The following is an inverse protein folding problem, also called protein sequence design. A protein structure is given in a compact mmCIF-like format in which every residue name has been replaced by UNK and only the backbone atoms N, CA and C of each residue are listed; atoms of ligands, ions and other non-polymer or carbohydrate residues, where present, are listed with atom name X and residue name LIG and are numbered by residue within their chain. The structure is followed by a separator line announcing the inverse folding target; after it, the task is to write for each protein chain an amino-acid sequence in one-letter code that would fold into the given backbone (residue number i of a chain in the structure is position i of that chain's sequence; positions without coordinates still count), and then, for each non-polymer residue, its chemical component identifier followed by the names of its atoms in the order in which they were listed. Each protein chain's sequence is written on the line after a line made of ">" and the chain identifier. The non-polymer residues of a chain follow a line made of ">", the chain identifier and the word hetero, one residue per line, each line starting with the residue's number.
data_IF_311669546144
#
_entry.id   IF_311669546144
#
_cell.length_a   1.000
_cell.length_b   1.000
_cell.length_c   1.000
_cell.angle_alpha   90.00
_cell.angle_beta   90.00
_cell.angle_gamma   90.00
#
_symmetry.space_group_name_H-M   'P 1'
#
loop_
_entity.id
_entity.type
_entity.pdbx_description
1 polymer ?
#
# COMPACT_ATOMS: atom_id res chain seq x y z
N UNK A 1 40.74 -52.46 -14.83
CA UNK A 1 39.63 -51.28 -15.09
C UNK A 1 37.84 -51.08 -15.03
N UNK A 2 38.17 -51.77 -13.28
CA UNK A 2 36.69 -51.81 -12.59
C UNK A 2 37.07 -50.89 -11.06
N UNK A 3 38.43 -50.21 -10.61
CA UNK A 3 38.58 -50.26 -9.41
C UNK A 3 38.65 -48.20 -9.49
N UNK A 4 38.97 -47.65 -10.58
CA UNK A 4 38.52 -46.23 -11.10
C UNK A 4 37.17 -45.37 -11.66
N UNK A 5 36.22 -46.36 -11.92
CA UNK A 5 35.13 -46.09 -11.44
C UNK A 5 33.93 -45.74 -10.54
N UNK A 6 34.91 -46.15 -9.33
CA UNK A 6 34.01 -46.49 -8.35
C UNK A 6 34.42 -45.30 -7.24
N UNK A 7 35.59 -44.31 -7.88
CA UNK A 7 35.81 -43.57 -6.71
C UNK A 7 35.44 -41.92 -7.21
N UNK A 8 35.19 -42.03 -8.63
CA UNK A 8 34.62 -40.85 -9.55
C UNK A 8 33.06 -40.77 -8.98
N UNK A 9 32.34 -42.11 -8.68
CA UNK A 9 30.88 -41.94 -7.80
C UNK A 9 30.63 -41.24 -6.47
N UNK A 10 31.83 -41.85 -5.83
CA UNK A 10 31.60 -40.88 -4.12
C UNK A 10 31.88 -39.32 -4.13
N UNK A 11 33.37 -39.25 -4.76
CA UNK A 11 33.61 -38.13 -5.26
C UNK A 11 32.64 -36.96 -5.41
N UNK A 12 31.34 -37.24 -6.54
CA UNK A 12 30.29 -36.41 -6.72
C UNK A 12 29.40 -36.75 -5.87
N UNK A 13 29.27 -37.94 -5.53
CA UNK A 13 28.13 -37.60 -4.20
C UNK A 13 28.37 -36.91 -3.03
N UNK A 14 29.92 -37.18 -2.40
CA UNK A 14 29.92 -36.20 -1.32
C UNK A 14 30.15 -34.46 -1.25
N UNK A 15 31.00 -33.94 -3.07
CA UNK A 15 30.76 -32.91 -3.37
C UNK A 15 28.90 -32.04 -3.85
N UNK A 16 28.56 -33.11 -4.26
CA UNK A 16 27.09 -32.75 -3.98
C UNK A 16 26.13 -32.34 -2.83
N UNK A 17 26.82 -33.64 -1.76
CA UNK A 17 26.04 -33.82 -0.64
C UNK A 17 26.65 -32.30 0.47
N UNK A 18 27.97 -31.94 0.31
CA UNK A 18 28.62 -30.96 0.70
C UNK A 18 28.14 -29.35 -0.02
N UNK A 19 27.32 -29.65 -0.54
CA UNK A 19 27.21 -27.94 -1.68
C UNK A 19 26.03 -28.44 -1.31
N UNK A 20 25.25 -29.09 -0.88
CA UNK A 20 23.29 -29.10 -0.48
C UNK A 20 23.62 -28.84 1.09
N UNK A 21 24.33 -28.77 1.92
CA UNK A 21 24.83 -29.07 3.43
C UNK A 21 24.98 -27.08 3.12
N UNK A 22 25.54 -26.57 2.49
CA UNK A 22 25.96 -25.41 2.89
C UNK A 22 25.10 -24.38 2.51
N UNK A 23 23.87 -24.69 1.37
CA UNK A 23 22.32 -23.85 0.83
C UNK A 23 21.78 -24.12 1.61
N UNK A 24 21.28 -25.20 2.17
CA UNK A 24 20.69 -24.96 3.40
C UNK A 24 21.07 -24.76 5.17
N UNK A 25 22.02 -24.48 5.26
CA UNK A 25 22.73 -23.83 5.86
C UNK A 25 22.55 -22.17 5.49
N UNK A 26 23.02 -21.64 4.69
CA UNK A 26 22.78 -20.59 3.68
C UNK A 26 21.23 -19.79 3.95
N UNK A 27 20.47 -20.67 3.66
CA UNK A 27 19.18 -20.22 3.43
C UNK A 27 18.71 -19.81 5.09
N UNK A 28 18.76 -20.82 5.63
CA UNK A 28 18.51 -20.61 7.01
C UNK A 28 18.68 -19.85 7.96
N UNK A 29 20.44 -19.32 7.89
CA UNK A 29 20.89 -17.98 8.21
C UNK A 29 20.18 -16.83 7.29
N UNK A 30 19.66 -16.65 6.58
CA UNK A 30 19.34 -15.82 5.50
C UNK A 30 17.52 -15.45 5.65
N UNK A 31 17.20 -17.21 6.47
CA UNK A 31 15.59 -16.72 6.70
C UNK A 31 15.52 -16.01 8.12
N UNK A 32 16.33 -16.52 8.70
CA UNK A 32 16.80 -15.95 10.47
C UNK A 32 17.18 -14.73 10.38
N UNK A 33 17.41 -14.09 9.62
CA UNK A 33 17.78 -12.74 9.52
C UNK A 33 17.40 -12.40 9.05
N UNK A 34 15.75 -12.65 8.16
CA UNK A 34 14.90 -11.79 7.77
C UNK A 34 13.64 -11.76 8.32
N UNK A 35 13.10 -12.91 9.01
CA UNK A 35 11.77 -14.00 9.49
C UNK A 35 11.40 -12.41 10.48
N UNK A 36 10.13 -12.14 10.46
CA UNK A 36 9.90 -10.90 11.50
C UNK A 36 9.78 -9.00 10.62
N UNK A 37 10.70 -9.35 9.37
CA UNK A 37 11.79 -8.61 8.91
C UNK A 37 11.12 -7.60 7.46
N UNK A 38 10.46 -8.64 6.89
CA UNK A 38 10.05 -8.27 5.79
C UNK A 38 8.52 -9.52 5.33
N UNK A 39 7.26 -9.38 5.95
CA UNK A 39 6.16 -9.60 6.32
C UNK A 39 5.15 -9.24 5.29
N UNK A 40 4.33 -10.11 4.77
CA UNK A 40 2.74 -9.68 4.40
C UNK A 40 1.95 -8.61 4.91
N UNK A 41 2.01 -7.09 4.56
CA UNK A 41 1.61 -6.34 5.81
C UNK A 41 -0.30 -6.72 4.85
N UNK A 42 -0.70 -6.86 3.72
CA UNK A 42 -1.78 -6.44 3.37
C UNK A 42 -1.82 -7.53 2.69
N UNK A 43 -3.19 -8.38 2.32
CA UNK A 43 -3.79 -9.18 1.27
C UNK A 43 -5.43 -8.80 0.83
N UNK A 44 -5.75 -9.20 0.01
CA UNK A 44 -7.12 -9.56 -0.97
C UNK A 44 -6.80 -11.04 -1.59
N UNK A 45 -8.00 -11.98 -1.22
CA UNK A 45 -8.24 -13.07 -2.53
C UNK A 45 -9.71 -12.82 -3.07
N UNK A 46 -10.45 -11.56 -2.95
CA UNK A 46 -11.21 -11.49 -3.68
C UNK A 46 -12.01 -9.77 -3.47
N UNK A 47 -12.73 -9.26 -4.13
CA UNK A 47 -13.37 -7.90 -4.38
C UNK A 47 -14.33 -7.96 -5.32
N UNK A 48 -14.86 -7.05 -5.71
CA UNK A 48 -15.56 -6.44 -6.57
C UNK A 48 -15.39 -6.73 -7.99
N UNK A 49 -13.93 -7.23 -8.19
CA UNK A 49 -13.13 -6.97 -9.72
C UNK A 49 -13.66 -5.52 -10.53
N UNK A 50 -12.50 -5.49 -11.75
CA UNK A 50 -12.68 -4.05 -12.01
C UNK A 50 -13.23 -4.24 -13.60
N UNK A 51 -13.76 -3.35 -14.15
CA UNK A 51 -14.60 -3.02 -15.48
C UNK A 51 -15.55 -3.23 -15.56
N UNK A 52 -16.40 -3.51 -16.95
CA UNK A 52 -17.30 -3.35 -16.83
C UNK A 52 -17.98 -5.01 -16.96
N UNK A 53 -17.23 -6.21 -17.37
CA UNK A 53 -17.55 -7.52 -16.73
C UNK A 53 -16.55 -7.59 -15.59
N UNK A 54 -16.53 -7.16 -14.37
CA UNK A 54 -15.94 -7.92 -13.43
C UNK A 54 -15.55 -8.97 -13.36
N UNK A 55 -14.47 -9.57 -12.46
CA UNK A 55 -14.12 -10.93 -12.29
C UNK A 55 -13.70 -10.85 -10.50
N UNK A 56 -14.65 -10.64 -9.74
CA UNK A 56 -14.48 -10.81 -8.16
C UNK A 56 -13.74 -11.76 -7.63
N UNK A 57 -13.51 -13.11 -8.45
CA UNK A 57 -12.50 -14.08 -7.75
C UNK A 57 -11.19 -13.38 -8.41
N UNK A 58 -10.69 -12.47 -9.29
CA UNK A 58 -9.60 -12.23 -9.52
C UNK A 58 -8.94 -10.78 -9.29
N UNK A 59 -9.81 -10.43 -8.22
CA UNK A 59 -9.78 -9.02 -7.40
C UNK A 59 -8.99 -9.02 -6.26
N UNK A 60 -7.12 -9.21 -6.34
CA UNK A 60 -7.06 -10.27 -5.52
C UNK A 60 -5.38 -9.14 -5.73
N UNK A 61 -5.01 -8.96 -4.13
CA UNK A 61 -3.08 -8.63 -4.11
C UNK A 61 -2.46 -9.29 -2.86
N UNK A 62 -1.58 -9.15 -3.03
CA UNK A 62 -0.64 -9.44 -1.84
C UNK A 62 0.24 -8.41 -2.02
N UNK A 63 0.61 -7.50 -0.32
CA UNK A 63 1.33 -6.51 -0.18
C UNK A 63 2.47 -6.82 0.86
N UNK A 64 3.74 -6.60 0.04
CA UNK A 64 5.09 -7.36 1.21
C UNK A 64 5.10 -6.19 1.50
N UNK A 65 5.57 -5.51 3.00
CA UNK A 65 6.22 -5.14 3.71
C UNK A 65 7.72 -4.97 3.75
N UNK A 66 8.42 -4.01 4.31
CA UNK A 66 10.01 -4.18 5.12
C UNK A 66 9.84 -3.11 6.17
N UNK A 67 9.63 -4.30 7.37
CA UNK A 67 9.60 -3.71 8.78
C UNK A 67 10.65 -3.02 9.66
N UNK A 68 11.99 -2.82 8.81
CA UNK A 68 13.13 -2.34 9.36
C UNK A 68 13.29 -1.15 9.04
N UNK A 69 13.90 -0.01 9.53
CA UNK A 69 15.03 0.94 9.17
C UNK A 69 15.81 1.04 8.35
N UNK A 70 16.00 -0.29 7.64
CA UNK A 70 17.16 -0.42 6.19
C UNK A 70 16.56 -0.95 4.85
N UNK A 71 17.27 -0.10 3.76
CA UNK A 71 16.43 -0.89 2.65
C UNK A 71 17.21 -2.41 2.68
N UNK A 72 15.97 -3.31 1.99
CA UNK A 72 16.72 -4.58 1.73
C UNK A 72 16.63 -4.98 0.92
N UNK A 73 17.77 -5.52 -0.39
CA UNK A 73 17.60 -6.20 -1.45
C UNK A 73 17.47 -7.42 -1.43
N UNK A 74 16.81 -7.45 -2.82
CA UNK A 74 16.15 -8.93 -2.58
C UNK A 74 16.86 -9.70 -3.37
N UNK A 75 17.53 -11.15 -2.56
CA UNK A 75 18.39 -11.76 -3.54
C UNK A 75 17.72 -13.82 -3.24
N UNK A 76 17.54 -13.94 -3.90
CA UNK A 76 17.10 -15.76 -3.97
C UNK A 76 18.34 -16.44 -3.31
N UNK A 77 18.07 -17.38 -2.17
CA UNK A 77 18.68 -18.29 -1.45
C UNK A 77 19.23 -19.69 -2.51
N UNK A 78 19.09 -19.24 -3.81
CA UNK A 78 19.09 -20.48 -4.69
C UNK A 78 19.41 -19.78 -6.64
N UNK A 79 19.19 -20.60 -7.41
CA UNK A 79 19.21 -20.32 -8.81
C UNK A 79 18.37 -19.82 -9.22
N UNK A 80 16.84 -19.36 -8.34
CA UNK A 80 15.44 -18.64 -8.98
C UNK A 80 15.52 -17.10 -9.00
N UNK A 81 14.93 -16.94 -10.41
CA UNK A 81 14.30 -15.29 -10.36
C UNK A 81 14.17 -14.25 -9.40
N UNK A 82 14.14 -14.81 -8.11
CA UNK A 82 13.47 -14.00 -6.90
C UNK A 82 12.87 -14.58 -5.75
N UNK A 83 12.29 -13.70 -4.81
CA UNK A 83 11.34 -14.51 -3.02
C UNK A 83 10.11 -14.69 -4.06
N UNK A 84 9.71 -15.86 -3.70
CA UNK A 84 8.21 -15.87 -4.29
C UNK A 84 7.45 -16.18 -3.40
N UNK A 85 6.24 -15.18 -4.05
CA UNK A 85 4.72 -15.45 -3.32
C UNK A 85 4.31 -16.78 -3.90
N UNK A 86 3.23 -17.94 -2.98
CA UNK A 86 2.93 -18.82 -3.27
C UNK A 86 1.82 -19.48 -2.65
N UNK A 87 0.71 -19.39 -3.85
CA UNK A 87 -0.47 -20.10 -2.35
C UNK A 87 -0.50 -21.40 -2.17
N UNK A 88 -1.07 -22.19 -1.19
CA UNK A 88 -1.13 -23.46 -0.55
C UNK A 88 -1.17 -24.64 -1.51
N UNK A 89 -1.59 -24.20 -2.64
CA UNK A 89 -1.48 -25.39 -3.61
C UNK A 89 -0.07 -25.79 -4.20
N UNK A 90 1.14 -25.08 -3.45
CA UNK A 90 2.62 -24.90 -4.57
C UNK A 90 2.55 -24.34 -5.71
N UNK A 91 1.93 -23.38 -6.11
CA UNK A 91 1.95 -22.76 -7.18
C UNK A 91 1.95 -21.39 -6.93
N UNK A 92 3.68 -20.83 -7.41
CA UNK A 92 3.82 -19.44 -6.97
C UNK A 92 3.06 -18.26 -8.44
N UNK A 93 2.41 -17.48 -7.29
CA UNK A 93 1.85 -16.09 -7.92
C UNK A 93 2.30 -15.26 -8.24
N UNK A 94 3.69 -15.02 -7.42
CA UNK A 94 4.53 -13.81 -7.79
C UNK A 94 5.80 -13.71 -7.98
N UNK A 95 6.60 -13.55 -8.24
CA UNK A 95 8.33 -13.34 -8.00
C UNK A 95 8.82 -11.95 -7.74
N UNK A 96 9.26 -11.53 -6.31
CA UNK A 96 9.86 -10.52 -6.45
C UNK A 96 11.31 -10.43 -6.68
N UNK A 97 11.37 -9.99 -8.02
CA UNK A 97 12.93 -10.09 -8.63
C UNK A 97 14.23 -9.80 -7.71
N UNK A 98 15.36 -10.78 -8.01
CA UNK A 98 16.56 -10.62 -7.47
C UNK A 98 16.73 -8.82 -7.96
N UNK A 99 17.45 -8.24 -6.69
CA UNK A 99 18.10 -6.79 -7.26
C UNK A 99 17.16 -6.01 -6.87
N UNK A 100 15.62 -6.06 -6.94
CA UNK A 100 14.59 -5.33 -6.01
C UNK A 100 15.02 -4.84 -4.60
N UNK A 101 15.32 -3.31 -4.42
CA UNK A 101 15.47 -2.83 -3.02
C UNK A 101 14.08 -2.49 -2.87
N UNK A 102 13.54 -2.83 -1.59
CA UNK A 102 12.16 -2.62 -1.16
C UNK A 102 13.20 -1.41 0.17
N UNK A 103 12.45 -0.27 -0.11
CA UNK A 103 12.92 1.14 1.00
C UNK A 103 12.99 0.49 2.35
N UNK A 104 13.72 1.23 3.23
CA UNK A 104 13.03 1.16 4.83
C UNK A 104 11.82 1.26 4.76
N UNK A 105 10.82 0.95 5.51
CA UNK A 105 9.13 0.99 5.61
C UNK A 105 8.48 1.02 4.39
N UNK A 106 9.29 0.52 3.35
CA UNK A 106 8.78 0.43 1.97
C UNK A 106 7.91 -0.69 1.78
N UNK A 107 6.97 -1.08 1.09
CA UNK A 107 6.32 -1.61 0.06
C UNK A 107 6.54 -2.71 -1.16
N UNK A 108 6.15 -3.84 -1.41
CA UNK A 108 5.89 -4.24 -2.48
C UNK A 108 4.79 -5.03 -2.72
N UNK A 109 4.22 -4.54 -4.19
CA UNK A 109 2.76 -5.20 -4.80
C UNK A 109 2.33 -6.13 -5.73
N UNK A 110 2.21 -7.40 -5.36
CA UNK A 110 1.60 -8.18 -6.13
C UNK A 110 0.01 -8.31 -6.48
N UNK A 111 -0.12 -7.81 -7.48
CA UNK A 111 -1.85 -8.03 -7.69
C UNK A 111 -1.75 -9.23 -8.98
N UNK A 112 -3.34 -9.59 -9.11
CA UNK A 112 -3.89 -10.06 -10.50
C UNK A 112 -4.34 -9.10 -11.66
N UNK A 113 -3.72 -9.28 -12.30
CA UNK A 113 -3.93 -8.19 -13.58
C UNK A 113 -4.78 -8.37 -14.24
N UNK A 114 -5.88 -9.41 -13.96
CA UNK A 114 -7.50 -9.64 -14.50
C UNK A 114 -8.57 -8.93 -13.88
N UNK A 115 -8.60 -9.16 -12.61
CA UNK A 115 -9.48 -8.88 -11.49
C UNK A 115 -8.91 -7.28 -10.96
N UNK A 116 -8.21 -7.14 -10.49
CA UNK A 116 -7.47 -5.96 -9.40
C UNK A 116 -7.77 -4.72 -9.79
N UNK A 117 -8.98 -4.42 -8.78
CA UNK A 117 -9.69 -3.01 -8.76
C UNK A 117 -8.99 -2.10 -8.36
N UNK A 118 -7.82 -2.07 -7.20
CA UNK A 118 -7.59 -0.89 -6.68
C UNK A 118 -6.45 0.17 -7.49
N UNK A 119 -6.12 -0.76 -8.61
CA UNK A 119 -4.63 -0.12 -9.57
C UNK A 119 -4.86 1.84 -9.69
N UNK A 120 -6.36 1.79 -9.09
CA UNK A 120 -6.51 3.69 -8.95
C UNK A 120 -5.77 4.27 -7.76
N UNK A 121 -5.85 3.46 -6.59
CA UNK A 121 -5.58 3.97 -5.18
C UNK A 121 -4.32 4.95 -5.06
N UNK A 122 -4.40 6.27 -4.27
CA UNK A 122 -3.18 6.84 -5.04
C UNK A 122 -1.84 6.19 -4.58
N UNK A 123 -0.67 6.74 -4.52
CA UNK A 123 0.14 6.04 -4.11
C UNK A 123 1.88 6.97 -4.39
N UNK A 124 2.83 7.26 -4.44
CA UNK A 124 3.82 7.92 -4.32
C UNK A 124 3.50 9.51 -5.70
N UNK A 125 4.55 9.98 -5.58
CA UNK A 125 4.81 10.73 -6.88
C UNK A 125 5.30 10.05 -8.50
N UNK A 126 4.86 10.87 -8.66
CA UNK A 126 4.53 10.15 -10.72
C UNK A 126 5.97 10.02 -10.66
N UNK A 127 6.44 8.95 -11.95
CA UNK A 127 8.35 9.18 -12.04
C UNK A 127 8.66 10.30 -12.62
N UNK A 128 9.90 10.66 -12.85
CA UNK A 128 10.23 11.78 -13.02
C UNK A 128 9.89 11.85 -15.18
N UNK A 129 8.76 12.45 -15.51
CA UNK A 129 8.75 12.68 -17.12
C UNK A 129 9.96 13.35 -17.36
N UNK A 130 11.34 12.57 -17.85
CA UNK A 130 12.17 12.47 -18.57
C UNK A 130 11.88 12.92 -20.14
N UNK A 131 11.12 14.21 -20.04
CA UNK A 131 11.33 14.36 -21.26
C UNK A 131 12.68 14.32 -22.44
N UNK A 132 12.77 12.96 -22.61
CA UNK A 132 13.86 13.31 -23.87
C UNK A 132 13.43 14.04 -25.14
N UNK A 133 13.81 15.99 -25.06
CA UNK A 133 13.88 16.18 -26.26
C UNK A 133 15.17 15.64 -26.82
N UNK A 134 15.05 14.63 -27.57
CA UNK A 134 15.94 13.63 -28.51
C UNK A 134 16.00 14.55 -29.83
N UNK A 135 17.35 15.69 -29.45
CA UNK A 135 17.13 16.62 -30.60
C UNK A 135 17.44 15.28 -32.51
N UNK A 136 16.65 14.95 -33.08
CA UNK A 136 15.84 14.46 -34.21
C UNK A 136 17.76 14.78 -35.16
N UNK A 137 18.45 13.48 -35.35
CA UNK A 137 19.61 13.89 -36.02
C UNK A 137 19.68 14.68 -37.15
N UNK A 138 18.95 14.72 -37.71
CA UNK A 138 18.06 15.59 -39.15
C UNK A 138 17.37 16.94 -39.05
N UNK A 139 18.12 17.90 -39.18
CA UNK A 139 17.47 19.32 -38.82
C UNK A 139 16.41 19.68 -40.19
N UNK A 140 15.55 18.96 -39.87
CA UNK A 140 14.36 19.34 -40.59
C UNK A 140 13.20 20.31 -39.58
N UNK A 141 13.46 21.47 -39.83
CA UNK A 141 12.44 22.77 -39.31
C UNK A 141 11.15 21.93 -40.54
N UNK A 142 9.90 21.66 -39.38
CA UNK A 142 8.55 21.60 -39.95
C UNK A 142 8.20 22.88 -40.77
N UNK A 143 8.74 22.93 -41.97
CA UNK A 143 8.16 23.52 -43.68
C UNK A 143 7.12 22.82 -43.84
N UNK A 144 5.80 23.79 -43.85
CA UNK A 144 4.47 23.69 -44.30
C UNK A 144 5.11 23.26 -46.12
N UNK A 145 4.97 22.00 -46.84
CA UNK A 145 4.83 21.75 -47.68
C UNK A 145 3.11 21.57 -48.30
N UNK A 146 2.78 22.64 -48.51
CA UNK A 146 1.72 22.18 -49.38
C UNK A 146 2.20 21.92 -50.63
N UNK A 147 1.68 20.93 -51.63
CA UNK A 147 1.53 20.69 -52.94
C UNK A 147 0.80 19.42 -53.27
N UNK A 148 -0.75 19.28 -53.13
CA UNK A 148 -1.61 17.84 -53.76
C UNK A 148 -2.62 18.74 -54.90
N UNK A 149 -2.57 18.19 -55.77
CA UNK A 149 -3.60 18.63 -56.99
C UNK A 149 -4.68 19.26 -56.60
N UNK A 150 -5.52 20.51 -56.70
CA UNK A 150 -6.80 20.95 -56.59
C UNK A 150 -8.14 20.07 -57.15
N UNK A 151 -9.18 19.69 -56.14
CA UNK A 151 -10.27 19.24 -56.54
C UNK A 151 -10.96 20.72 -55.78
N UNK A 152 -11.79 21.14 -56.34
CA UNK A 152 -13.02 22.08 -55.47
C UNK A 152 -14.31 21.69 -55.25
N UNK A 153 -14.32 21.88 -53.73
CA UNK A 153 -15.61 21.58 -53.47
C UNK A 153 -16.05 20.91 -52.32
N UNK A 154 -15.83 21.12 -51.19
CA UNK A 154 -16.68 21.28 -49.95
C UNK A 154 -16.31 22.24 -48.99
N UNK A 155 -16.80 23.31 -48.10
CA UNK A 155 -16.88 24.19 -47.84
C UNK A 155 -16.60 23.79 -46.27
N UNK A 156 -15.75 24.45 -45.14
CA UNK A 156 -15.81 24.58 -44.11
C UNK A 156 -15.90 23.03 -42.74
N UNK A 157 -14.34 22.22 -42.46
CA UNK A 157 -14.44 22.17 -41.17
C UNK A 157 -13.22 22.39 -40.54
N UNK A 158 -13.03 23.22 -39.55
CA UNK A 158 -11.80 23.20 -38.88
C UNK A 158 -11.46 22.62 -38.05
N UNK A 159 -10.60 21.41 -38.51
CA UNK A 159 -10.53 20.40 -37.46
C UNK A 159 -10.11 20.98 -36.11
N UNK A 160 -10.45 21.07 -35.17
CA UNK A 160 -10.22 21.21 -33.49
C UNK A 160 -8.90 20.81 -33.54
N UNK A 161 -7.86 21.96 -32.65
CA UNK A 161 -6.58 20.86 -32.13
C UNK A 161 -7.18 19.84 -31.25
N UNK A 162 -6.22 18.36 -31.33
CA UNK A 162 -6.71 17.33 -30.40
C UNK A 162 -6.79 17.84 -29.23
N UNK A 163 -7.85 17.37 -28.60
CA UNK A 163 -7.65 18.06 -26.89
C UNK A 163 -6.03 17.10 -26.24
N UNK A 164 -5.81 18.84 -25.58
CA UNK A 164 -4.65 18.26 -24.81
C UNK A 164 -5.25 17.25 -23.70
N UNK A 165 -4.89 15.87 -23.60
CA UNK A 165 -5.18 15.11 -22.70
C UNK A 165 -4.99 16.00 -21.16
N UNK A 166 -5.98 16.07 -20.87
CA UNK A 166 -5.61 16.59 -19.09
C UNK A 166 -4.93 15.66 -18.65
N UNK A 167 -3.78 16.21 -17.99
CA UNK A 167 -2.93 15.17 -16.73
C UNK A 167 -3.82 14.80 -15.73
N UNK A 168 -3.50 13.53 -15.60
CA UNK A 168 -4.56 13.03 -14.74
C UNK A 168 -4.95 14.38 -13.24
N UNK A 169 -6.14 13.89 -13.12
CA UNK A 169 -6.43 14.67 -11.80
C UNK A 169 -6.15 14.50 -10.41
N UNK A 170 -4.92 13.73 -9.73
CA UNK A 170 -4.73 13.10 -8.84
C UNK A 170 -2.90 13.70 -8.96
N UNK A 171 -2.37 14.04 -8.31
CA UNK A 171 -0.99 15.37 -8.78
C UNK A 171 0.11 13.93 -7.81
N UNK A 172 -0.46 12.52 -8.20
CA UNK A 172 0.40 11.07 -7.56
C UNK A 172 0.35 10.18 -8.76
N UNK A 173 1.27 9.26 -8.08
CA UNK A 173 0.96 7.80 -9.37
C UNK A 173 -0.13 7.11 -8.30
N UNK A 174 -0.20 5.97 -8.92
CA UNK A 174 -1.14 4.95 -8.52
C UNK A 174 -0.42 3.41 -7.89
N UNK A 175 -1.51 2.95 -6.93
CA UNK A 175 -1.23 1.58 -6.63
C UNK A 175 -1.21 0.32 -7.65
N UNK A 176 -0.40 0.95 -8.69
CA UNK A 176 -0.33 0.01 -9.92
C UNK A 176 0.77 -1.03 -9.27
N UNK A 177 0.45 -2.69 -9.94
CA UNK A 177 1.53 -3.89 -8.95
C UNK A 177 2.58 -3.29 -9.33
N UNK A 178 3.60 -3.92 -8.58
CA UNK A 178 5.39 -3.92 -8.52
C UNK A 178 5.55 -5.22 -9.50
N UNK A 179 4.81 -6.20 -9.06
CA UNK A 179 4.51 -7.27 -10.14
C UNK A 179 2.85 -7.97 -10.37
N UNK A 180 2.65 -8.40 -11.13
CA UNK A 180 1.42 -8.78 -11.74
C UNK A 180 1.51 -10.64 -11.29
N UNK A 181 0.37 -10.67 -10.88
CA UNK A 181 0.16 -12.28 -11.06
C UNK A 181 1.00 -13.35 -12.16
N UNK A 182 1.55 -13.89 -12.06
CA UNK A 182 2.23 -15.25 -13.33
C UNK A 182 0.81 -15.72 -13.62
N UNK A 183 0.88 -16.06 -14.97
CA UNK A 183 -0.36 -16.85 -16.04
C UNK A 183 0.01 -18.09 -16.72
N UNK A 184 -1.13 -18.64 -16.84
CA UNK A 184 -0.44 -20.16 -16.88
C UNK A 184 -0.74 -20.68 -18.48
N UNK A 185 -0.57 -19.44 -19.46
CA UNK A 185 -0.78 -19.52 -21.02
C UNK A 185 -0.51 -18.41 -21.03
N UNK A 186 0.71 -18.96 -21.84
CA UNK A 186 1.17 -17.71 -22.45
C UNK A 186 0.78 -17.52 -24.14
N UNK A 187 0.05 -18.77 -24.39
CA UNK A 187 -0.48 -18.86 -25.59
C UNK A 187 -1.84 -18.58 -26.26
N UNK A 188 -2.76 -18.23 -25.44
CA UNK A 188 -3.85 -17.89 -25.45
C UNK A 188 -4.91 -16.41 -25.95
N UNK A 189 -3.63 -15.18 -25.26
CA UNK A 189 -3.94 -13.82 -25.78
C UNK A 189 -5.08 -13.76 -24.85
N UNK A 190 -5.25 -14.23 -24.01
CA UNK A 190 -6.12 -13.88 -22.57
C UNK A 190 -5.56 -14.51 -21.68
N UNK A 191 -4.85 -14.05 -20.82
CA UNK A 191 -3.79 -14.39 -20.08
C UNK A 191 -4.85 -14.31 -18.52
N UNK A 192 -4.82 -15.37 -17.63
CA UNK A 192 -5.61 -15.48 -16.41
C UNK A 192 -4.66 -15.60 -15.71
N UNK A 193 -4.25 -14.49 -14.56
CA UNK A 193 -3.47 -14.48 -13.60
C UNK A 193 -3.77 -15.93 -12.94
N UNK A 194 -3.08 -16.60 -12.07
CA UNK A 194 -3.60 -17.15 -11.19
C UNK A 194 -4.07 -16.97 -10.20
N UNK A 195 -5.74 -17.80 -9.90
CA UNK A 195 -6.41 -16.80 -8.85
C UNK A 195 -5.27 -17.40 -7.29
N UNK A 196 -5.83 -16.80 -6.40
CA UNK A 196 -5.69 -17.62 -4.79
C UNK A 196 -7.00 -17.80 -4.37
N UNK A 197 -7.36 -19.33 -4.58
CA UNK A 197 -8.65 -19.50 -4.14
C UNK A 197 -9.25 -19.15 -2.60
N UNK A 198 -10.31 -18.71 -2.20
CA UNK A 198 -10.86 -18.24 -1.35
C UNK A 198 -10.82 -19.40 -0.26
N UNK A 199 -9.97 -19.18 1.32
CA UNK A 199 -9.82 -19.77 2.18
C UNK A 199 -8.34 -20.62 1.99
N UNK A 200 -7.64 -20.30 0.76
CA UNK A 200 -6.44 -20.27 0.76
C UNK A 200 -5.15 -19.82 1.43
N UNK A 201 -4.06 -20.08 1.93
CA UNK A 201 -3.25 -19.49 2.43
C UNK A 201 -2.31 -19.41 2.03
N UNK A 202 -1.54 -17.88 1.64
CA UNK A 202 0.06 -17.61 0.99
C UNK A 202 1.08 -17.71 1.87
N UNK A 203 1.94 -17.93 1.33
CA UNK A 203 3.51 -17.18 1.76
C UNK A 203 4.64 -16.98 0.75
N UNK A 204 5.56 -16.10 1.63
CA UNK A 204 6.39 -15.36 0.93
C UNK A 204 7.65 -16.62 1.21
N UNK A 205 8.42 -16.57 0.07
CA UNK A 205 9.87 -17.76 0.21
C UNK A 205 10.93 -16.77 -0.36
N UNK A 206 11.91 -17.29 0.27
CA UNK A 206 13.53 -17.11 -0.12
C UNK A 206 13.62 -17.21 -1.36
N UNK A 207 13.19 -18.25 -2.18
CA UNK A 207 12.99 -18.69 -3.73
C UNK A 207 11.73 -18.55 -4.32
N UNK A 208 11.69 -18.49 -5.76
CA UNK A 208 10.83 -18.84 -6.26
C UNK A 208 10.57 -19.99 -7.37
N UNK A 209 11.76 -20.92 -6.84
CA UNK A 209 11.71 -22.15 -7.07
C UNK A 209 10.16 -23.20 -5.97
N UNK A 210 9.97 -24.14 -6.66
CA UNK A 210 9.00 -25.05 -5.61
C UNK A 210 9.50 -26.09 -4.88
N UNK A 211 10.90 -26.33 -5.52
CA UNK A 211 11.95 -27.32 -4.46
C UNK A 211 11.97 -27.05 -3.49
N UNK A 212 12.20 -25.56 -3.44
CA UNK A 212 12.86 -25.04 -2.59
C UNK A 212 12.12 -23.89 -1.39
N UNK A 213 10.91 -24.40 -1.75
CA UNK A 213 9.64 -23.80 -0.70
C UNK A 213 9.38 -24.62 0.41
N UNK A 214 9.79 -24.34 1.74
CA UNK A 214 10.09 -24.98 2.11
C UNK A 214 9.99 -24.28 4.00
N UNK A 215 9.77 -24.53 5.29
CA UNK A 215 9.94 -24.21 6.54
C UNK A 215 11.06 -23.15 6.43
N UNK A 216 12.42 -23.90 5.98
CA UNK A 216 13.70 -22.86 6.05
C UNK A 216 13.96 -21.79 5.41
N UNK A 217 13.23 -21.62 4.09
CA UNK A 217 13.59 -20.51 3.46
C UNK A 217 11.74 -19.50 3.45
N UNK A 218 10.84 -19.89 4.10
CA UNK A 218 9.33 -19.20 4.43
C UNK A 218 9.93 -17.66 5.14
N UNK A 219 9.70 -16.80 4.50
CA UNK A 219 9.90 -15.49 5.35
C UNK A 219 8.97 -15.15 6.49
N UNK A 220 7.68 -15.18 5.72
CA UNK A 220 6.46 -15.24 6.38
C UNK A 220 5.00 -16.05 5.70
N UNK A 221 4.03 -15.93 6.60
CA UNK A 221 2.89 -16.80 5.83
C UNK A 221 1.20 -16.02 6.64
N UNK A 222 0.73 -16.01 5.59
CA UNK A 222 -1.06 -15.73 6.28
C UNK A 222 -1.99 -16.89 5.60
N UNK A 223 -2.61 -17.29 6.36
CA UNK A 223 -3.15 -18.71 6.25
C UNK A 223 -4.63 -18.68 7.57
N UNK A 224 -5.21 -19.64 6.53
CA UNK A 224 -7.16 -19.92 7.73
C UNK A 224 -6.65 -21.16 8.66
N UNK A 225 -7.72 -21.36 9.62
CA UNK A 225 -7.49 -22.71 10.16
C UNK A 225 -7.27 -23.51 9.71
N UNK A 226 -7.53 -23.97 8.73
CA UNK A 226 -7.28 -25.52 8.07
C UNK A 226 -6.28 -25.51 6.89
N UNK A 227 -5.71 -24.26 6.69
CA UNK A 227 -4.62 -23.98 5.80
C UNK A 227 -3.45 -24.92 6.07
N UNK A 228 -2.38 -25.14 5.34
CA UNK A 228 -1.26 -26.38 5.74
C UNK A 228 -0.01 -25.29 6.71
N UNK A 229 0.52 -25.84 7.77
CA UNK A 229 1.68 -25.06 8.63
C UNK A 229 2.33 -24.58 7.91
N UNK A 230 2.85 -24.82 6.66
CA UNK A 230 3.69 -23.79 5.58
C UNK A 230 3.00 -22.63 5.40
N UNK A 231 1.87 -22.44 5.01
CA UNK A 231 1.33 -21.32 4.30
C UNK A 231 -0.01 -20.55 5.57
N UNK A 232 0.51 -20.68 6.43
CA UNK A 232 -0.23 -20.02 7.82
C UNK A 232 0.79 -19.86 8.77
N UNK A 233 0.30 -19.12 10.20
CA UNK A 233 1.27 -18.45 11.79
C UNK A 233 0.47 -18.92 12.66
N UNK A 234 0.95 -19.64 13.52
CA UNK A 234 0.05 -20.04 14.56
C UNK A 234 -0.50 -21.40 14.05
N UNK A 235 -2.09 -20.51 14.74
CA UNK A 235 -3.54 -21.30 14.97
C UNK A 235 -4.37 -20.70 12.91
N UNK A 236 -3.69 -19.67 12.10
CA UNK A 236 -4.42 -19.28 11.33
C UNK A 236 -5.41 -18.47 11.65
N UNK A 237 -5.83 -17.93 10.27
CA UNK A 237 -7.18 -16.89 10.79
C UNK A 237 -8.38 -18.03 10.76
N UNK A 238 -9.55 -17.41 11.26
CA UNK A 238 -10.30 -18.37 11.85
C UNK A 238 -11.75 -18.37 10.53
N UNK A 239 -11.76 -16.97 10.53
CA UNK A 239 -12.87 -16.36 9.19
C UNK A 239 -12.09 -16.19 7.50
N UNK A 240 -12.97 -17.16 6.84
CA UNK A 240 -12.81 -17.24 5.36
C UNK A 240 -14.00 -16.52 4.97
N UNK A 241 -13.92 -15.28 4.57
CA UNK A 241 -15.09 -14.86 3.64
C UNK A 241 -15.27 -15.11 2.52
N UNK A 242 -16.80 -15.23 2.14
CA UNK A 242 -16.77 -15.55 0.61
C UNK A 242 -17.77 -14.32 -0.02
N UNK A 243 -17.55 -12.53 0.18
CA UNK A 243 -18.37 -11.95 -0.22
C UNK A 243 -17.42 -11.19 -1.05
N UNK A 244 -18.06 -10.11 -1.89
CA UNK A 244 -17.32 -9.52 -3.47
C UNK A 244 -17.36 -8.07 -2.48
N UNK A 245 -17.41 -8.16 -1.26
CA UNK A 245 -17.18 -6.50 -0.95
C UNK A 245 -15.73 -6.07 -0.82
N UNK A 246 -15.86 -4.70 -0.74
CA UNK A 246 -14.52 -3.77 -0.85
C UNK A 246 -13.64 -4.61 0.40
N UNK A 247 -13.02 -5.60 0.81
CA UNK A 247 -12.91 -6.37 2.08
C UNK A 247 -11.11 -6.00 2.03
N UNK A 248 -10.53 -6.21 3.16
CA UNK A 248 -9.14 -6.53 3.16
C UNK A 248 -8.91 -7.23 4.39
N UNK A 249 -7.91 -8.15 4.53
CA UNK A 249 -6.89 -8.75 5.08
C UNK A 249 -5.56 -7.77 5.97
N UNK A 250 -5.18 -6.50 6.66
CA UNK A 250 -3.91 -6.71 6.98
C UNK A 250 -3.93 -6.64 8.78
N UNK A 251 -2.23 -6.56 8.58
CA UNK A 251 -1.92 -6.99 10.15
C UNK A 251 -2.24 -5.19 10.30
N UNK A 252 -2.55 -5.67 12.05
CA UNK A 252 -3.21 -4.79 13.09
C UNK A 252 -1.88 -3.93 13.54
N UNK A 253 -1.49 -3.10 13.68
CA UNK A 253 -0.28 -1.90 14.15
C UNK A 253 -0.08 -2.00 15.80
N UNK A 254 1.00 -2.31 16.21
CA UNK A 254 1.86 -2.48 17.65
C UNK A 254 1.45 -0.85 18.27
N UNK A 255 1.16 -0.90 19.34
CA UNK A 255 1.03 0.41 20.09
C UNK A 255 2.11 -0.31 20.94
N UNK A 256 2.95 1.35 21.48
CA UNK A 256 2.80 2.52 20.43
C UNK A 256 3.91 2.87 19.46
N UNK A 257 4.19 1.37 18.40
CA UNK A 257 5.13 1.72 17.70
C UNK A 257 4.70 2.02 16.06
N UNK A 258 3.38 1.93 16.39
CA UNK A 258 2.87 2.06 15.01
C UNK A 258 3.48 1.45 13.91
N UNK A 259 4.22 0.07 13.96
CA UNK A 259 3.65 -0.92 12.78
C UNK A 259 3.61 -2.05 12.92
N UNK A 260 3.50 -2.57 11.62
CA UNK A 260 2.53 -3.76 11.68
C UNK A 260 3.20 -4.77 12.34
N UNK A 261 2.65 -5.83 13.63
CA UNK A 261 2.56 -6.50 13.91
C UNK A 261 3.00 -8.15 13.48
N UNK A 262 3.70 -8.51 13.65
CA UNK A 262 4.57 -10.02 13.41
C UNK A 262 4.94 -10.77 14.77
N UNK A 263 4.07 -11.17 15.50
CA UNK A 263 3.84 -12.50 16.23
C UNK A 263 3.89 -13.88 16.36
N UNK A 264 4.30 -14.10 14.77
CA UNK A 264 3.92 -15.38 14.08
C UNK A 264 2.35 -16.08 14.79
N UNK A 265 1.44 -15.17 14.43
CA UNK A 265 0.31 -15.61 14.75
C UNK A 265 -0.73 -14.88 14.07
N UNK A 266 -1.14 -15.31 13.15
CA UNK A 266 -1.93 -14.68 11.91
C UNK A 266 -3.77 -14.07 12.33
N UNK A 267 -3.93 -14.99 13.71
CA UNK A 267 -5.46 -14.43 14.67
C UNK A 267 -5.33 -13.57 15.40
N UNK A 268 -4.11 -13.02 15.84
CA UNK A 268 -3.92 -12.12 16.55
C UNK A 268 -3.09 -10.60 15.97
N UNK A 269 -2.47 -11.26 14.53
CA UNK A 269 -1.93 -10.30 14.02
C UNK A 269 -2.63 -8.85 12.54
N UNK A 270 -3.58 -10.13 12.20
CA UNK A 270 -4.49 -9.59 10.90
C UNK A 270 -6.04 -8.99 11.82
N UNK A 271 -6.30 -8.19 11.25
CA UNK A 271 -7.87 -8.02 10.79
C UNK A 271 -8.42 -8.14 9.91
N UNK A 272 -9.77 -8.39 9.71
CA UNK A 272 -10.75 -8.37 8.96
C UNK A 272 -11.68 -7.06 8.59
N UNK A 273 -11.48 -5.99 8.11
CA UNK A 273 -12.67 -5.23 7.02
C UNK A 273 -13.05 -4.98 5.81
N UNK A 274 -13.71 -4.05 5.78
CA UNK A 274 -14.99 -3.63 4.40
C UNK A 274 -15.29 -2.65 4.86
N UNK A 275 -15.73 -2.05 3.40
CA UNK A 275 -15.88 -0.51 3.49
C UNK A 275 -17.51 -0.87 3.43
N UNK A 276 -18.19 -1.51 3.53
CA UNK A 276 -19.72 -2.03 3.76
C UNK A 276 -20.21 -2.92 4.92
N UNK A 277 -20.03 -2.94 5.58
CA UNK A 277 -20.15 -3.12 7.42
C UNK A 277 -21.52 -2.67 7.61
N UNK A 278 -21.71 -3.63 8.92
CA UNK A 278 -21.57 -5.03 8.76
C UNK A 278 -22.38 -5.81 7.89
N UNK A 279 -21.42 -6.84 7.41
CA UNK A 279 -22.41 -7.80 6.15
C UNK A 279 -22.29 -9.40 7.04
N UNK A 280 -21.99 -10.55 5.97
CA UNK A 280 -22.61 -11.44 6.64
C UNK A 280 -21.50 -12.04 7.36
N UNK A 281 -19.82 -11.55 6.66
CA UNK A 281 -18.72 -12.36 6.90
C UNK A 281 -17.86 -11.28 7.93
N UNK A 282 -18.10 -9.74 7.64
CA UNK A 282 -17.23 -8.65 7.70
C UNK A 282 -17.68 -7.84 8.99
N UNK A 283 -17.41 -7.95 10.45
CA UNK A 283 -18.05 -6.78 11.23
C UNK A 283 -17.14 -5.36 11.42
N UNK A 284 -16.23 -5.17 10.83
CA UNK A 284 -15.43 -4.15 11.25
C UNK A 284 -15.31 -3.15 10.08
N UNK A 285 -15.46 -1.53 10.25
CA UNK A 285 -15.39 -0.86 8.61
C UNK A 285 -13.95 -0.37 8.89
N UNK A 286 -13.43 -0.71 6.88
CA UNK A 286 -12.44 -0.34 6.82
C UNK A 286 -12.25 -0.39 5.46
N UNK A 287 -11.14 0.02 4.86
CA UNK A 287 -11.02 -0.29 3.28
C UNK A 287 -9.55 -0.47 2.74
N UNK A 288 -9.14 -1.61 1.86
CA UNK A 288 -8.20 -2.02 1.39
C UNK A 288 -7.29 -0.42 1.00
N UNK A 289 -5.79 -0.31 1.14
CA UNK A 289 -5.34 0.71 1.00
C UNK A 289 -4.06 0.50 0.19
N UNK A 290 -3.65 -0.46 -0.62
CA UNK A 290 -2.95 -0.99 -1.21
C UNK A 290 -1.22 -0.38 -1.91
N UNK A 291 -0.36 -0.58 -1.30
CA UNK A 291 0.79 0.14 -0.98
C UNK A 291 2.29 -0.77 -1.98
N UNK A 292 2.32 0.34 -3.33
CA UNK A 292 3.52 -0.65 -3.85
C UNK A 292 5.25 0.47 -3.62
N UNK A 293 6.04 0.15 -4.19
CA UNK A 293 7.30 0.88 -4.59
C UNK A 293 7.84 2.15 -4.03
N UNK A 294 6.42 2.88 -4.84
CA UNK A 294 6.65 4.26 -4.86
C UNK A 294 5.41 4.87 -3.88
N UNK A 295 4.84 3.72 -2.91
CA UNK A 295 4.12 4.36 -2.06
C UNK A 295 5.10 5.08 -0.99
N UNK A 296 4.27 6.38 0.02
CA UNK A 296 5.03 7.11 1.33
C UNK A 296 5.53 5.97 2.00
N UNK A 297 6.12 6.22 2.64
CA UNK A 297 6.87 5.53 4.05
C UNK A 297 6.74 5.52 5.22
N UNK A 298 6.23 4.94 6.48
CA UNK A 298 6.38 5.14 7.63
C UNK A 298 7.31 6.47 7.96
N UNK A 299 7.11 7.68 8.75
CA UNK A 299 7.65 8.62 9.24
C UNK A 299 7.14 9.41 10.89
N UNK A 300 6.78 8.76 11.62
CA UNK A 300 6.14 9.06 12.74
C UNK A 300 7.02 9.92 13.78
N UNK A 301 8.39 9.49 13.39
CA UNK A 301 9.42 9.70 14.22
C UNK A 301 10.03 11.02 13.58
N UNK A 302 9.89 11.19 12.33
CA UNK A 302 10.37 12.56 11.61
C UNK A 302 9.76 13.08 10.89
N UNK A 303 8.33 12.98 11.43
CA UNK A 303 7.23 14.29 10.91
C UNK A 303 6.58 14.34 12.44
N UNK A 304 6.86 15.48 12.91
CA UNK A 304 6.27 16.00 14.85
C UNK A 304 4.96 16.70 14.11
N UNK A 305 4.14 15.98 14.94
CA UNK A 305 2.53 16.35 15.20
C UNK A 305 2.38 16.67 16.66
N UNK A 306 2.11 18.64 16.45
CA UNK A 306 1.99 18.75 18.19
C UNK A 306 0.74 19.32 17.68
N UNK A 307 0.26 19.67 18.97
CA UNK A 307 -1.60 20.71 18.72
C UNK A 307 -1.11 21.96 18.51
N UNK A 308 -2.12 22.17 17.60
CA UNK A 308 -2.55 23.33 17.01
C UNK A 308 -2.28 24.55 17.97
N UNK A 309 -2.67 24.35 19.43
CA UNK A 309 -2.75 25.74 20.11
C UNK A 309 -2.12 24.77 21.60
N UNK A 310 -0.75 25.26 21.22
CA UNK A 310 -0.23 24.08 22.85
C UNK A 310 -1.06 25.19 24.38
N UNK A 311 -1.02 25.89 24.25
CA UNK A 311 -2.04 26.50 25.69
C UNK A 311 -3.35 25.99 25.76
N UNK A 312 -4.05 24.94 24.87
CA UNK A 312 -5.18 24.52 25.21
C UNK A 312 -4.94 22.96 25.24
N UNK A 313 -5.59 21.81 26.05
CA UNK A 313 -5.63 20.89 26.20
C UNK A 313 -6.12 19.95 24.79
N UNK A 314 -5.46 19.18 24.59
CA UNK A 314 -5.64 18.49 23.38
C UNK A 314 -7.20 18.03 23.14
N UNK A 315 -7.93 18.02 24.84
CA UNK A 315 -9.50 17.54 24.42
C UNK A 315 -10.23 18.64 23.95
N UNK A 316 -9.86 20.22 23.54
CA UNK A 316 -10.65 21.33 23.53
C UNK A 316 -10.64 21.88 22.59
N UNK A 317 -11.45 23.20 21.68
CA UNK A 317 -10.76 23.60 21.05
C UNK A 317 -9.58 24.90 20.83
N UNK A 318 -8.82 25.14 19.75
CA UNK A 318 -9.08 24.72 18.95
C UNK A 318 -8.67 23.16 18.46
N UNK A 319 -8.18 22.50 19.20
CA UNK A 319 -7.28 21.21 18.93
C UNK A 319 -8.07 20.36 18.97
N UNK A 320 -9.37 20.27 19.19
CA UNK A 320 -10.34 19.16 19.25
C UNK A 320 -11.51 19.92 19.28
N UNK A 321 -12.60 20.03 18.07
CA UNK A 321 -13.91 20.20 18.37
C UNK A 321 -14.93 19.82 17.93
N UNK A 322 -15.99 19.76 18.30
CA UNK A 322 -17.57 19.23 18.45
C UNK A 322 -18.10 19.89 17.64
N UNK A 323 -18.91 20.06 16.65
CA UNK A 323 -19.66 20.62 16.11
C UNK A 323 -20.81 19.14 15.54
N UNK A 324 -22.13 19.81 16.00
CA UNK A 324 -23.82 19.11 16.09
C UNK A 324 -24.00 19.29 14.91
N UNK A 325 -23.79 20.04 13.70
CA UNK A 325 -23.96 19.88 12.62
C UNK A 325 -24.18 18.51 11.51
N UNK A 326 -25.31 17.86 10.83
CA UNK A 326 -25.55 16.97 11.04
C UNK A 326 -24.81 16.85 9.20
N UNK A 327 -24.15 15.37 9.06
CA UNK A 327 -23.70 15.13 7.16
C UNK A 327 -23.58 14.19 7.17
N UNK A 328 -23.75 13.62 6.27
CA UNK A 328 -23.31 12.19 5.77
C UNK A 328 -22.45 11.56 6.33
N UNK A 329 -22.78 9.95 7.08
CA UNK A 329 -21.76 9.66 7.92
C UNK A 329 -21.40 10.44 9.18
N UNK A 330 -22.31 11.19 9.61
CA UNK A 330 -22.52 11.77 10.71
C UNK A 330 -23.51 12.45 11.53
N UNK A 331 -24.54 11.65 11.84
CA UNK A 331 -25.67 11.66 12.38
C UNK A 331 -25.77 12.35 13.62
N UNK A 332 -24.83 12.58 14.37
CA UNK A 332 -24.53 13.60 15.56
C UNK A 332 -23.51 14.33 15.53
N UNK A 333 -23.32 15.15 13.92
CA UNK A 333 -22.46 15.77 13.76
C UNK A 333 -20.86 15.70 13.09
N UNK A 334 -19.99 16.44 13.53
CA UNK A 334 -18.62 16.16 13.25
C UNK A 334 -17.85 16.48 14.98
N UNK A 335 -16.28 15.66 14.27
CA UNK A 335 -15.27 15.66 15.04
C UNK A 335 -14.19 16.17 14.64
N UNK A 336 -13.69 17.83 14.79
CA UNK A 336 -12.28 18.30 14.16
C UNK A 336 -11.24 17.52 14.93
N UNK A 337 -10.47 17.39 14.45
CA UNK A 337 -8.79 17.19 15.29
C UNK A 337 -7.92 18.12 14.12
N UNK A 338 -7.14 19.22 14.85
CA UNK A 338 -6.21 20.17 13.95
C UNK A 338 -4.81 19.36 15.17
N UNK A 339 -4.05 19.54 14.23
CA UNK A 339 -2.25 19.53 14.83
C UNK A 339 -1.38 20.38 13.80
N UNK A 340 -0.77 20.48 14.42
CA UNK A 340 0.79 21.48 13.28
C UNK A 340 1.98 20.24 13.31
N UNK A 341 2.04 19.73 11.87
CA UNK A 341 2.64 18.45 11.40
C UNK A 341 4.65 19.07 10.87
N UNK A 342 5.12 18.70 11.24
CA UNK A 342 6.60 19.60 11.17
C UNK A 342 7.58 18.69 10.43
N UNK A 343 7.81 19.04 9.12
CA UNK A 343 9.01 18.09 8.18
C UNK A 343 10.24 18.48 9.00
N UNK A 344 10.88 17.15 9.56
CA UNK A 344 11.72 16.61 10.35
C UNK A 344 12.85 15.77 10.16
N UNK A 345 12.43 15.12 8.69
CA UNK A 345 12.98 14.21 7.53
C UNK A 345 14.68 14.70 6.96
N UNK A 346 14.89 16.23 7.16
CA UNK A 346 15.66 16.65 6.33
C UNK A 346 15.80 16.96 5.38
N UNK A 347 14.92 16.29 4.73
CA UNK A 347 14.76 16.83 3.03
C UNK A 347 13.05 17.20 2.95
N UNK A 348 12.95 17.65 1.61
CA UNK A 348 11.20 18.27 1.23
C UNK A 348 10.38 17.17 1.07
N UNK A 349 9.32 16.53 1.80
CA UNK A 349 8.44 15.91 1.68
C UNK A 349 7.20 16.79 0.58
N UNK A 350 7.16 15.59 -0.36
CA UNK A 350 6.36 15.79 -1.34
C UNK A 350 5.24 15.34 -1.37
N UNK A 351 4.96 14.12 -0.38
CA UNK A 351 3.61 13.23 -0.30
C UNK A 351 3.72 13.21 1.09
N UNK A 352 2.16 13.52 1.74
CA UNK A 352 2.38 13.44 3.40
C UNK A 352 0.56 12.39 3.04
N UNK A 353 0.44 11.27 4.18
CA UNK A 353 -0.42 10.64 3.99
C UNK A 353 -0.67 11.01 5.69
N UNK A 354 -1.75 10.38 5.67
CA UNK A 354 -2.31 10.05 7.35
C UNK A 354 -2.96 8.29 7.44
N UNK A 355 -2.66 7.07 7.72
CA UNK A 355 -2.95 5.96 7.61
C UNK A 355 -4.38 5.96 9.17
N UNK A 356 -4.96 5.55 8.65
CA UNK A 356 -6.17 5.19 10.33
C UNK A 356 -5.46 3.81 10.60
N UNK A 357 -4.53 4.01 11.30
CA UNK A 357 -4.27 2.16 12.04
C UNK A 357 -5.31 1.90 13.52
N UNK A 358 -5.79 2.71 13.93
CA UNK A 358 -7.09 2.74 15.03
C UNK A 358 -7.62 3.73 15.26
N UNK A 359 -9.28 2.75 14.87
CA UNK A 359 -10.26 3.51 15.31
C UNK A 359 -12.00 3.07 15.51
N UNK A 360 -12.17 3.72 16.59
CA UNK A 360 -13.09 3.50 17.19
C UNK A 360 -14.51 3.47 16.15
N UNK A 361 -14.91 2.59 15.52
CA UNK A 361 -15.94 3.01 14.38
C UNK A 361 -17.18 1.45 14.78
N UNK A 362 -17.95 1.08 13.90
CA UNK A 362 -18.38 -0.09 13.47
C UNK A 362 -17.02 -1.31 13.79
N UNK A 363 -17.59 -2.60 14.23
CA UNK A 363 -16.87 -3.55 14.85
C UNK A 363 -16.03 -2.89 15.91
N UNK A 364 -16.25 -2.21 16.86
CA UNK A 364 -15.14 -1.72 18.19
C UNK A 364 -15.79 -1.05 18.76
N UNK A 365 -17.44 -1.74 18.69
CA UNK A 365 -18.07 -1.10 20.13
C UNK A 365 -18.13 -1.45 21.52
N UNK A 366 -17.16 -2.66 22.00
CA UNK A 366 -17.14 -3.66 22.69
C UNK A 366 -15.86 -3.19 23.26
N UNK A 367 -14.72 -2.63 22.25
CA UNK A 367 -13.44 -2.41 23.07
C UNK A 367 -12.73 -1.13 23.56
N UNK A 368 -13.78 -0.43 24.54
CA UNK A 368 -13.64 0.71 25.53
C UNK A 368 -13.70 0.38 26.13
N UNK A 369 -12.65 0.96 27.57
CA UNK A 369 -13.31 0.95 28.94
C UNK A 369 -14.65 1.65 29.21
N UNK A 370 -15.14 1.04 30.11
CA UNK A 370 -16.19 2.14 30.26
C UNK A 370 -17.34 2.35 29.95
N UNK A 371 -17.82 1.57 28.94
CA UNK A 371 -18.72 2.12 27.86
C UNK A 371 -18.40 1.58 26.22
N UNK A 372 -19.91 1.83 25.90
CA UNK A 372 -19.76 1.33 24.09
C UNK A 372 -19.18 2.79 23.64
N UNK A 373 -18.04 2.08 23.12
CA UNK A 373 -17.02 2.83 21.58
C UNK A 373 -17.94 4.05 20.83
N UNK A 374 -17.90 4.98 20.82
CA UNK A 374 -18.10 6.15 19.72
C UNK A 374 -17.85 5.36 18.37
N UNK A 375 -18.94 5.43 17.21
CA UNK A 375 -18.81 5.59 16.12
C UNK A 375 -18.45 6.42 15.28
N UNK A 376 -16.91 6.52 15.12
CA UNK A 376 -16.22 7.74 14.00
C UNK A 376 -15.82 7.00 12.80
N UNK A 377 -16.33 8.09 12.10
CA UNK A 377 -15.90 7.79 10.42
C UNK A 377 -15.01 8.85 9.80
N UNK A 378 -13.56 8.57 9.13
CA UNK A 378 -12.98 9.46 8.71
C UNK A 378 -13.69 10.07 7.39
N UNK A 379 -13.83 11.66 6.97
CA UNK A 379 -14.75 12.07 5.83
C UNK A 379 -13.68 13.37 5.33
N UNK A 380 -13.42 13.13 4.31
CA UNK A 380 -12.73 14.14 3.28
C UNK A 380 -12.97 15.65 4.44
N UNK A 381 -12.10 16.57 4.59
CA UNK A 381 -11.93 17.73 5.02
C UNK A 381 -11.51 18.87 4.66
N UNK A 382 -12.36 20.00 4.41
CA UNK A 382 -11.90 21.17 3.52
C UNK A 382 -11.32 22.11 4.45
N UNK A 383 -10.49 22.52 3.52
CA UNK A 383 -9.10 23.88 4.51
C UNK A 383 -10.57 25.25 4.98
N UNK A 384 -9.93 25.48 6.05
CA UNK A 384 -10.59 26.58 6.93
C UNK A 384 -9.85 27.67 7.82
N UNK A 385 -10.05 27.92 8.75
CA UNK A 385 -9.80 28.79 9.77
C UNK A 385 -9.09 28.38 11.24
N UNK A 386 -8.67 28.79 12.45
CA UNK A 386 -8.48 28.08 13.56
C UNK A 386 -8.37 30.01 14.25
N UNK A 387 -8.93 29.62 15.42
CA UNK A 387 -8.61 30.39 16.43
C UNK A 387 -7.55 29.73 17.35
N UNK A 388 -6.04 30.79 17.77
CA UNK A 388 -4.69 30.31 18.43
C UNK A 388 -4.15 31.27 19.11
N UNK A 389 -5.02 31.59 20.55
CA UNK A 389 -5.00 32.20 21.53
C UNK A 389 -5.83 33.91 20.57
N UNK A 390 -5.32 34.76 20.35
CA UNK A 390 -5.47 36.50 19.24
C UNK A 390 -5.56 36.00 17.96
N UNK A 391 -4.74 35.21 17.49
CA UNK A 391 -4.34 34.84 16.23
C UNK A 391 -5.24 33.49 15.15
N UNK A 392 -5.71 34.26 14.49
CA UNK A 392 -6.58 33.21 13.14
C UNK A 392 -5.81 32.73 12.43
N UNK A 393 -5.30 31.46 12.15
CA UNK A 393 -4.64 30.64 11.50
C UNK A 393 -5.28 29.72 10.43
N UNK A 394 -4.55 29.68 9.08
CA UNK A 394 -5.20 28.88 8.06
C UNK A 394 -4.86 27.47 9.06
N UNK A 395 -5.96 26.53 8.31
CA UNK A 395 -6.01 24.98 8.27
C UNK A 395 -6.27 24.42 7.53
N UNK A 396 -5.50 23.26 6.88
CA UNK A 396 -5.81 22.64 5.54
C UNK A 396 -6.54 21.51 5.67
N UNK A 397 -7.06 21.22 4.96
CA UNK A 397 -8.25 19.77 4.67
C UNK A 397 -7.36 18.60 4.25
N UNK A 398 -8.35 17.46 4.62
CA UNK A 398 -7.13 16.51 4.04
C UNK A 398 -8.47 15.80 3.35
N UNK A 399 -8.26 14.50 2.10
CA UNK A 399 -9.09 13.93 1.61
C UNK A 399 -8.67 12.74 1.97
N UNK A 400 -10.02 11.81 1.81
CA UNK A 400 -10.20 10.65 2.37
C UNK A 400 -9.83 10.07 0.98
N UNK A 401 -8.53 9.00 0.97
CA UNK A 401 -8.11 8.78 -0.31
C UNK A 401 -9.43 7.12 -0.96
N UNK A 402 -9.49 7.12 -2.40
CA UNK A 402 -10.33 6.13 -3.30
C UNK A 402 -9.32 6.20 -4.39
N UNK A 403 -10.20 5.22 -5.10
CA UNK A 403 -10.56 3.78 -5.40
C UNK A 403 -10.38 3.07 -3.52
N UNK A 404 -10.83 2.12 -3.22
CA UNK A 404 -12.18 2.11 -3.11
C UNK A 404 -13.44 3.14 -3.04
N UNK A 405 -14.20 3.08 -3.06
CA UNK A 405 -15.37 4.10 -2.44
C UNK A 405 -15.87 3.47 -1.20
N UNK A 406 -15.88 4.59 -0.12
CA UNK A 406 -16.01 4.39 1.46
C UNK A 406 -17.14 5.44 1.71
N UNK A 407 -18.38 4.37 0.73
CA UNK A 407 -19.86 5.32 1.07
C UNK A 407 -20.29 4.91 3.06
N UNK A 408 -19.87 4.59 3.84
CA UNK A 408 -20.24 4.34 5.09
C UNK A 408 -19.25 5.23 5.63
N UNK A 409 -17.89 5.82 5.23
CA UNK A 409 -16.88 6.67 5.75
C UNK A 409 -15.47 5.90 6.10
N UNK A 410 -14.53 6.47 6.27
CA UNK A 410 -13.27 5.50 6.48
C UNK A 410 -13.21 5.07 7.33
N UNK A 411 -12.46 4.37 8.17
CA UNK A 411 -12.50 3.07 9.15
C UNK A 411 -11.12 2.32 9.31
N UNK A 412 -10.70 1.75 9.27
CA UNK A 412 -9.39 0.93 9.62
C UNK A 412 -8.85 0.81 8.43
N UNK A 413 -7.33 1.12 8.24
CA UNK A 413 -6.54 1.02 7.09
C UNK A 413 -7.15 2.11 6.13
N UNK A 414 -7.77 2.88 5.74
CA UNK A 414 -8.22 4.49 5.47
C UNK A 414 -7.16 5.06 5.28
N UNK A 415 -6.85 6.35 4.57
CA UNK A 415 -5.98 6.63 4.22
C UNK A 415 -6.70 8.08 4.39
N UNK A 416 -5.59 9.38 4.74
CA UNK A 416 -6.31 10.64 4.04
C UNK A 416 -4.90 11.22 3.62
N UNK A 417 -5.30 12.01 3.00
CA UNK A 417 -4.28 12.69 1.91
C UNK A 417 -4.03 14.28 2.13
N UNK A 418 -3.08 14.83 1.96
CA UNK A 418 -2.68 16.27 2.25
C UNK A 418 -2.28 16.36 0.67
N UNK A 419 -3.27 16.85 -0.26
CA UNK A 419 -3.25 16.73 -1.79
C UNK A 419 -2.56 18.01 -2.31
N UNK A 420 -2.34 18.85 -1.17
CA UNK A 420 -1.66 20.10 -1.25
C UNK A 420 0.15 19.77 -0.85
N UNK A 421 0.00 19.13 -0.46
CA UNK A 421 1.50 18.86 -0.49
C UNK A 421 2.55 17.61 -1.91
N UNK A 422 2.92 18.47 -2.42
CA UNK A 422 2.93 17.59 -3.54
C UNK A 422 4.70 17.83 -4.28
N UNK A 423 5.27 16.92 -5.35
CA UNK A 423 6.58 17.86 -5.96
C UNK A 423 6.58 19.34 -6.28
N UNK A 424 5.62 19.50 -6.77
CA UNK A 424 5.56 21.29 -6.85
C UNK A 424 5.40 22.24 -6.14
N UNK A 425 4.80 21.78 -4.81
CA UNK A 425 4.42 22.26 -3.48
C UNK A 425 5.25 21.29 -2.26
N UNK A 426 6.58 21.47 -2.19
CA UNK A 426 6.58 20.35 -1.27
C UNK A 426 6.68 21.07 0.14
N UNK A 427 6.75 20.55 1.16
CA UNK A 427 6.71 20.83 2.66
C UNK A 427 8.51 20.87 2.88
N UNK A 428 9.36 22.06 2.93
CA UNK A 428 10.22 22.29 3.24
C UNK A 428 10.91 21.45 5.01
N UNK A 429 12.17 20.99 4.96
CA UNK A 429 12.98 20.81 5.82
C UNK A 429 12.64 21.67 7.07
N UNK A 430 12.06 21.98 8.29
CA UNK A 430 12.27 22.03 9.04
C UNK A 430 10.37 23.51 9.35
N UNK A 431 9.65 23.18 8.08
CA UNK A 431 8.82 23.56 7.69
C UNK A 431 7.54 23.21 8.07
N UNK A 432 6.41 23.54 8.46
CA UNK A 432 4.79 23.56 9.36
C UNK A 432 3.75 23.91 8.36
N UNK A 433 2.65 22.62 8.49
CA UNK A 433 1.44 23.11 7.98
C UNK A 433 0.38 22.38 9.13
N UNK A 434 -0.66 23.50 9.06
CA UNK A 434 -1.61 23.06 9.74
C UNK A 434 -2.74 22.37 9.36
N UNK A 435 -3.28 21.17 10.28
CA UNK A 435 -4.14 20.01 9.46
C UNK A 435 -5.30 19.58 10.25
N UNK A 436 -6.43 19.64 9.94
CA UNK A 436 -7.58 19.88 10.42
C UNK A 436 -8.32 18.85 9.64
N UNK A 437 -8.06 17.12 10.76
CA UNK A 437 -9.18 15.88 10.46
C UNK A 437 -10.33 16.38 10.43
N UNK A 438 -11.28 15.59 9.83
CA UNK A 438 -12.72 15.95 10.29
C UNK A 438 -13.35 14.10 10.51
N UNK A 439 -13.36 14.10 11.23
CA UNK A 439 -14.50 12.76 11.61
C UNK A 439 -15.81 12.85 11.81
N UNK A 440 -17.28 12.03 11.18
CA UNK A 440 -18.02 12.13 11.58
C UNK A 440 -18.75 11.21 12.78
N UNK A 441 -19.85 11.44 13.29
CA UNK A 441 -20.06 11.03 14.46
C UNK A 441 -21.34 10.42 14.28
N UNK A 442 -21.33 8.96 14.76
CA UNK A 442 -22.47 8.06 14.36
C UNK A 442 -22.76 8.07 15.59
N UNK A 443 -22.67 7.57 16.49
CA UNK A 443 -22.47 7.56 17.93
C UNK A 443 -21.97 8.23 18.99
N UNK A 444 -22.30 8.63 19.81
CA UNK A 444 -21.13 8.76 20.75
C UNK A 444 -20.86 8.04 22.17
N UNK A 445 -19.93 8.59 22.31
CA UNK A 445 -19.20 7.22 23.40
C UNK A 445 -17.35 8.21 23.78
N UNK A 446 -17.16 7.07 24.60
CA UNK A 446 -15.47 6.79 24.64
C UNK A 446 -14.62 6.78 23.14
N UNK A 447 -13.69 7.47 22.65
CA UNK A 447 -13.43 6.92 21.36
C UNK A 447 -11.46 7.29 21.52
N UNK A 448 -10.93 6.37 20.24
CA UNK A 448 -9.86 6.53 19.98
C UNK A 448 -9.75 6.41 18.25
N UNK A 449 -8.25 7.44 18.48
CA UNK A 449 -8.19 7.63 16.68
C UNK A 449 -6.61 7.77 16.99
N UNK A 450 -5.99 6.87 15.89
CA UNK A 450 -4.20 6.55 16.07
C UNK A 450 -4.56 6.53 14.41
N UNK A 451 -3.39 7.60 13.82
CA UNK A 451 -3.09 7.51 12.60
C UNK A 451 -1.28 7.56 12.29
N UNK A 452 -0.98 6.69 11.51
CA UNK A 452 0.72 6.77 11.32
C UNK A 452 0.58 7.57 9.90
N UNK A 453 1.97 7.93 10.05
CA UNK A 453 2.51 9.19 8.99
C UNK A 453 2.74 8.66 8.06
N UNK A 454 2.44 8.94 6.71
CA UNK A 454 3.04 8.33 5.65
C UNK A 454 3.89 9.34 4.93
N UNK A 455 4.91 9.67 4.42
CA UNK A 455 5.47 10.53 3.46
C UNK A 455 6.91 9.97 2.40
N UNK A 456 6.89 10.89 1.41
CA UNK A 456 7.69 10.76 0.56
C UNK A 456 8.33 11.90 0.62
N UNK A 457 9.65 11.93 0.47
CA UNK A 457 11.18 12.48 0.52
C UNK A 457 11.63 12.17 -1.07
N UNK A 458 11.77 14.02 -1.23
CA UNK A 458 12.68 13.98 -2.46
C UNK A 458 14.46 14.52 -2.05
N UNK A 459 14.93 13.81 -2.60
CA UNK A 459 16.83 14.11 -2.43
C UNK A 459 16.33 15.97 -3.33
N UNK A 460 17.33 16.63 -2.77
CA UNK A 460 17.54 17.86 -3.38
C UNK A 460 18.40 17.79 -4.45
N UNK A 461 17.49 17.87 -5.73
CA UNK A 461 18.80 17.90 -7.19
C UNK A 461 19.41 18.78 -6.90
N UNK A 462 20.97 18.97 -6.09
CA UNK A 462 21.83 19.49 -6.26
C UNK A 462 22.39 19.84 -8.02
N UNK A 463 21.55 20.87 -8.21
CA UNK A 463 22.20 20.93 -9.69
C UNK A 463 23.40 21.93 -9.61
N UNK A 464 24.49 20.93 -9.59
CA UNK A 464 25.77 22.02 -9.82
C UNK A 464 25.43 22.80 -11.15
N UNK A 465 26.34 23.91 -11.11
CA UNK A 465 26.47 24.65 -12.01
C UNK A 465 27.00 24.47 -13.44
N UNK A 466 26.65 23.80 -14.46
CA UNK A 466 27.72 23.71 -15.54
C UNK A 466 28.96 24.40 -15.43
N UNK A 467 30.28 24.49 -15.54
CA UNK A 467 31.06 25.63 -15.49
C UNK A 467 31.48 25.65 -17.06
#
# INVERSE_FOLDING_TARGET
>A
MRFLLRLCVVAAAVAACGAYISLDQRASAQTQSLAGRIIISELRMRGPGAGQTPNPAEDEFVEIYNNTDQPITVQAVDASGGWGVTAQDAVVRCVIPNGTTIPARGHFLCANTDGYSLGGYPSGNPAPVILFNSPSPNGRTATTSRNAPARPGVAGRRESPPPIVAASPVPFSTATPDAAFLDTDSDTGGAQGLDIPDGFGVALFLSASPTNQNAGTRLDAFGFTNSPALYKEGSGFAVVPSVTSQMTFFRSYGTPTGLPKDTDNNAADFLLAATDVPNISISLLGAPGPENLSSPVYHNNDIGAALLDPAQPSSAPPNRERRPNFVTNGNLGTLFIRRTFTNNTGQPVTRLRLRITNLTTIGTENQCSGGVCSDLRALTSADGESSVGTQVVAVRGVRLEEPPEQAQGGGFNSSLSADFITLGTPLAPGESVNIQLMFGVMRAGPFRVLLDIEAQTAATLSVSPVE
#
